data_IF_616241928175
#
_entry.id   IF_616241928175
#
_cell.length_a   1.000
_cell.length_b   1.000
_cell.length_c   1.000
_cell.angle_alpha   90.00
_cell.angle_beta   90.00
_cell.angle_gamma   90.00
#
_symmetry.space_group_name_H-M   'P 1'
#
loop_
_entity.id
_entity.type
_entity.pdbx_description
1 polymer ?
#
# COMPACT_ATOMS: atom_id res chain seq x y z
N UNK A 1 -14.26 -28.51 14.50
CA UNK A 1 -15.27 -27.75 13.86
C UNK A 1 -15.33 -26.15 13.31
N UNK A 2 -14.69 -25.36 12.64
CA UNK A 2 -14.68 -24.33 12.41
C UNK A 2 -15.97 -23.79 11.61
N UNK A 3 -16.85 -23.23 12.66
CA UNK A 3 -18.20 -23.02 12.31
C UNK A 3 -17.96 -21.50 11.67
N UNK A 4 -17.05 -20.50 12.17
CA UNK A 4 -17.05 -19.08 11.25
C UNK A 4 -16.83 -18.61 9.64
N UNK A 5 -16.57 -19.82 8.83
CA UNK A 5 -16.13 -20.05 7.67
C UNK A 5 -17.12 -19.60 6.35
N UNK A 6 -18.38 -19.18 6.55
CA UNK A 6 -18.91 -18.76 5.61
C UNK A 6 -20.29 -17.40 5.91
N UNK A 7 -19.32 -16.75 6.61
CA UNK A 7 -20.26 -15.30 6.94
C UNK A 7 -19.67 -13.95 6.48
N UNK A 8 -20.72 -13.29 6.05
CA UNK A 8 -20.58 -11.87 5.03
C UNK A 8 -19.28 -11.31 6.07
N UNK A 9 -17.99 -10.81 5.36
CA UNK A 9 -16.75 -10.32 5.73
C UNK A 9 -16.53 -9.04 4.65
N UNK A 10 -15.86 -8.14 5.88
CA UNK A 10 -15.51 -6.89 4.83
C UNK A 10 -14.55 -7.60 3.98
N UNK A 11 -14.34 -6.87 2.43
CA UNK A 11 -13.72 -7.35 1.65
C UNK A 11 -12.36 -5.96 2.00
N UNK A 12 -12.35 -4.84 2.67
CA UNK A 12 -11.00 -4.24 2.70
C UNK A 12 -10.40 -5.15 3.65
N UNK A 13 -10.80 -5.81 4.97
CA UNK A 13 -9.82 -6.03 5.84
C UNK A 13 -9.58 -7.55 5.17
N UNK A 14 -9.98 -8.25 4.31
CA UNK A 14 -9.96 -9.31 3.80
C UNK A 14 -8.41 -9.11 2.79
N UNK A 15 -8.57 -7.98 2.45
CA UNK A 15 -7.46 -7.79 1.54
C UNK A 15 -6.63 -7.09 1.93
N UNK A 16 -6.59 -6.62 3.22
CA UNK A 16 -5.31 -6.05 3.75
C UNK A 16 -4.47 -7.19 4.63
N UNK A 17 -5.38 -8.43 5.14
CA UNK A 17 -4.80 -9.72 5.56
C UNK A 17 -4.28 -10.42 4.43
N UNK A 18 -4.67 -10.43 3.23
CA UNK A 18 -4.37 -10.90 1.90
C UNK A 18 -2.72 -10.93 1.26
N UNK A 19 -2.72 -9.13 1.40
CA UNK A 19 -1.39 -8.18 0.90
C UNK A 19 -0.79 -8.31 1.95
N UNK A 20 -0.99 -8.70 3.69
CA UNK A 20 0.29 -8.85 4.24
C UNK A 20 0.61 -10.48 4.40
N UNK A 21 -0.28 -11.67 3.95
CA UNK A 21 0.97 -12.81 3.53
C UNK A 21 1.06 -12.77 2.16
N UNK A 22 0.92 -12.02 1.33
CA UNK A 22 1.59 -11.80 -0.13
C UNK A 22 3.25 -11.35 0.13
N UNK A 23 3.37 -10.47 1.30
CA UNK A 23 4.46 -9.70 1.79
C UNK A 23 5.22 -10.38 1.96
N UNK A 24 4.61 -11.14 3.11
CA UNK A 24 5.22 -12.21 3.95
C UNK A 24 5.93 -13.51 3.41
N UNK A 25 5.16 -13.56 2.32
CA UNK A 25 5.36 -14.92 1.06
C UNK A 25 6.96 -14.82 0.74
N UNK A 26 8.07 -15.57 0.86
CA UNK A 26 9.12 -15.69 0.00
C UNK A 26 8.77 -16.34 -0.89
N UNK A 27 9.17 -15.95 -2.26
CA UNK A 27 9.23 -16.41 -3.32
C UNK A 27 10.54 -16.83 -3.61
N UNK A 28 10.93 -18.05 -4.05
CA UNK A 28 12.36 -18.69 -4.03
C UNK A 28 12.67 -17.58 -5.44
N UNK A 29 13.53 -17.21 -5.32
CA UNK A 29 14.51 -15.88 -6.22
C UNK A 29 14.96 -17.37 -8.00
N UNK A 30 15.06 -18.36 -7.61
CA UNK A 30 15.21 -19.56 -8.66
C UNK A 30 13.91 -20.14 -9.56
N UNK A 31 13.05 -19.36 -8.94
CA UNK A 31 11.75 -19.69 -9.71
C UNK A 31 12.01 -18.77 -11.10
N UNK A 32 11.96 -17.63 -10.55
CA UNK A 32 12.52 -16.67 -12.04
C UNK A 32 13.67 -16.64 -12.61
N UNK A 33 14.60 -17.36 -12.50
CA UNK A 33 15.43 -17.37 -12.89
C UNK A 33 15.27 -18.74 -14.43
N UNK A 34 14.49 -19.24 -14.25
CA UNK A 34 14.10 -20.37 -15.43
C UNK A 34 12.85 -19.83 -16.20
N UNK A 35 12.46 -18.33 -16.20
CA UNK A 35 11.47 -17.88 -16.49
C UNK A 35 11.75 -16.86 -17.97
N UNK A 36 11.60 -17.31 -19.07
CA UNK A 36 12.41 -17.02 -20.47
C UNK A 36 11.36 -15.36 -20.14
N UNK A 37 12.61 -14.14 -20.75
CA UNK A 37 11.38 -12.67 -21.37
C UNK A 37 11.62 -12.15 -20.21
N UNK A 38 12.00 -12.20 -18.69
CA UNK A 38 11.75 -11.27 -17.78
C UNK A 38 12.71 -10.34 -17.90
N UNK A 39 12.53 -8.82 -17.99
CA UNK A 39 13.12 -7.76 -17.79
C UNK A 39 14.11 -7.61 -16.94
N UNK A 40 15.53 -7.16 -17.15
CA UNK A 40 16.74 -7.08 -16.29
C UNK A 40 16.66 -6.82 -14.77
N UNK A 41 15.19 -5.50 -14.81
CA UNK A 41 15.31 -4.99 -13.56
C UNK A 41 14.27 -6.55 -12.83
N UNK A 42 13.76 -7.31 -12.74
CA UNK A 42 13.08 -8.36 -11.80
C UNK A 42 14.72 -9.31 -11.66
N UNK A 43 15.82 -9.54 -12.08
CA UNK A 43 16.87 -10.62 -12.04
C UNK A 43 18.12 -9.71 -10.96
N UNK A 44 18.00 -8.86 -10.32
CA UNK A 44 18.84 -7.73 -9.36
C UNK A 44 18.83 -8.18 -8.27
N UNK A 45 17.26 -8.56 -8.05
CA UNK A 45 17.22 -8.10 -6.33
C UNK A 45 16.78 -9.11 -5.66
N UNK A 46 17.66 -10.27 -5.17
CA UNK A 46 17.70 -11.32 -4.28
C UNK A 46 16.58 -11.28 -3.14
N UNK A 47 15.26 -10.54 -3.07
CA UNK A 47 13.99 -10.34 -2.67
C UNK A 47 13.51 -9.69 -3.66
N UNK A 48 12.14 -10.59 -4.48
CA UNK A 48 11.19 -10.01 -5.11
C UNK A 48 10.24 -10.36 -4.22
N UNK A 49 9.81 -9.16 -3.72
CA UNK A 49 8.33 -8.60 -2.91
C UNK A 49 7.37 -8.22 -4.09
N UNK A 50 6.36 -8.71 -4.71
CA UNK A 50 5.41 -8.53 -5.61
C UNK A 50 4.32 -7.23 -4.96
N UNK A 51 4.25 -7.10 -3.82
CA UNK A 51 3.76 -6.32 -3.29
C UNK A 51 4.69 -5.03 -3.19
N UNK A 52 5.73 -4.77 -2.59
CA UNK A 52 6.37 -3.82 -2.88
C UNK A 52 6.46 -3.09 -4.39
N UNK A 53 6.80 -4.26 -5.08
CA UNK A 53 6.77 -3.86 -6.45
C UNK A 53 5.89 -3.11 -7.37
N UNK A 54 4.62 -3.31 -6.87
CA UNK A 54 3.37 -3.27 -7.98
C UNK A 54 2.55 -2.95 -7.10
N UNK A 55 2.11 -2.61 -5.85
CA UNK A 55 0.70 -2.18 -5.08
C UNK A 55 1.54 -1.24 -3.97
N UNK A 56 2.75 -0.85 -3.90
CA UNK A 56 3.02 -0.09 -2.92
C UNK A 56 3.55 1.52 -3.50
N UNK A 57 3.01 2.32 -3.00
CA UNK A 57 3.90 3.63 -3.84
C UNK A 57 4.34 4.64 -2.61
N UNK A 58 4.71 6.07 -2.53
CA UNK A 58 5.53 6.44 -1.89
C UNK A 58 4.73 8.01 -1.86
N UNK A 59 4.53 8.92 -0.58
CA UNK A 59 3.77 9.77 -0.50
C UNK A 59 4.96 10.95 -0.20
N UNK A 60 5.55 12.06 -0.57
CA UNK A 60 6.21 13.15 -0.08
C UNK A 60 5.31 14.07 0.52
N UNK A 61 4.80 13.82 2.43
CA UNK A 61 4.39 14.74 2.77
C UNK A 61 5.21 15.89 3.45
N UNK A 62 4.47 17.01 3.50
CA UNK A 62 4.68 18.36 3.99
C UNK A 62 4.04 18.81 5.08
N UNK A 63 4.15 19.22 6.54
CA UNK A 63 3.64 19.83 7.51
C UNK A 63 3.94 20.64 7.74
N UNK A 64 3.68 22.08 7.57
CA UNK A 64 3.54 23.39 8.54
C UNK A 64 2.56 24.03 9.00
N UNK A 65 3.16 24.82 10.22
CA UNK A 65 2.36 25.36 10.99
C UNK A 65 1.88 26.57 10.30
N UNK A 66 0.18 26.64 10.64
CA UNK A 66 -0.32 28.01 10.22
C UNK A 66 -0.41 29.11 11.22
N UNK A 67 -0.34 28.82 12.15
CA UNK A 67 -0.33 29.81 13.52
C UNK A 67 1.41 30.39 14.03
N UNK A 68 2.41 29.83 13.48
CA UNK A 68 3.66 30.32 13.86
C UNK A 68 4.51 29.76 12.65
N UNK A 69 6.03 30.36 12.78
CA UNK A 69 6.81 30.76 11.88
C UNK A 69 7.67 29.37 12.18
N UNK A 70 7.34 28.65 12.15
CA UNK A 70 7.97 27.09 12.65
C UNK A 70 8.41 26.22 11.31
N UNK A 71 10.09 25.57 11.71
CA UNK A 71 10.05 24.98 10.42
C UNK A 71 8.99 23.97 9.70
N UNK A 72 8.98 24.21 8.30
CA UNK A 72 8.93 22.69 7.39
C UNK A 72 8.75 21.44 7.89
N UNK A 73 8.30 20.28 8.03
CA UNK A 73 8.79 19.11 8.14
C UNK A 73 8.01 18.16 6.84
N UNK A 74 9.54 17.54 6.38
CA UNK A 74 9.15 16.83 5.53
C UNK A 74 9.30 15.39 5.49
N UNK A 75 8.24 14.61 5.34
CA UNK A 75 8.14 13.08 5.71
C UNK A 75 7.90 12.40 4.60
N UNK A 76 8.56 10.92 4.22
CA UNK A 76 7.90 10.18 3.23
C UNK A 76 7.77 8.61 3.79
N UNK A 77 6.06 8.67 3.33
CA UNK A 77 4.94 7.40 3.84
C UNK A 77 5.28 7.00 2.61
N UNK A 78 4.77 5.40 2.94
CA UNK A 78 4.86 4.46 2.19
C UNK A 78 3.08 3.76 2.62
N UNK A 79 2.54 3.50 1.02
CA UNK A 79 1.13 3.04 1.03
C UNK A 79 0.85 1.59 0.10
N UNK A 80 0.07 0.48 0.72
CA UNK A 80 -0.42 -0.20 -0.38
C UNK A 80 -2.06 0.03 -0.94
N UNK A 81 -2.79 0.96 -0.54
CA UNK A 81 -3.99 1.27 -0.76
C UNK A 81 -4.33 2.36 -0.66
N UNK A 82 -4.82 3.70 -1.27
CA UNK A 82 -5.51 4.62 -1.39
C UNK A 82 -6.87 4.52 -0.48
N UNK A 83 -7.39 5.36 0.52
CA UNK A 83 -8.38 5.28 0.95
C UNK A 83 -8.99 6.81 -0.38
N UNK A 84 -10.71 6.25 -0.64
CA UNK A 84 -11.31 7.56 -0.98
C UNK A 84 -12.40 7.74 -0.40
N UNK A 85 -12.57 9.23 0.28
CA UNK A 85 -13.30 9.48 1.31
C UNK A 85 -14.60 10.35 -0.16
N UNK A 86 -15.87 10.00 0.36
CA UNK A 86 -16.89 10.35 -0.85
C UNK A 86 -17.76 11.48 0.13
N UNK A 87 -17.29 12.93 -0.73
CA UNK A 87 -18.45 13.61 0.23
C UNK A 87 -19.07 14.39 -0.45
N UNK A 88 -20.10 14.47 -0.21
CA UNK A 88 -21.48 14.93 -0.57
C UNK A 88 -21.73 14.87 -2.04
N UNK A 89 -21.48 14.16 -2.78
CA UNK A 89 -21.96 13.56 -4.50
C UNK A 89 -21.37 14.38 -4.66
N UNK A 90 -19.91 14.51 -4.65
CA UNK A 90 -19.11 15.33 -5.74
C UNK A 90 -17.67 13.79 -6.26
N UNK A 91 -17.67 13.92 -7.43
CA UNK A 91 -16.97 12.46 -7.97
C UNK A 91 -15.19 12.51 -7.36
N UNK A 92 -14.87 11.04 -7.88
CA UNK A 92 -14.03 10.43 -6.93
C UNK A 92 -12.61 11.31 -6.99
N UNK A 93 -12.22 12.48 -7.86
CA UNK A 93 -11.39 13.56 -7.83
C UNK A 93 -10.72 14.20 -6.42
N UNK A 94 -11.98 14.43 -5.94
CA UNK A 94 -12.09 15.47 -4.36
C UNK A 94 -10.68 14.84 -3.49
N UNK A 95 -11.44 13.26 -3.11
CA UNK A 95 -10.53 13.50 -2.00
C UNK A 95 -9.81 12.15 -1.68
N UNK A 96 -8.92 12.11 -2.36
CA UNK A 96 -7.25 11.60 -2.15
C UNK A 96 -6.73 12.80 -0.94
N UNK A 97 -7.54 12.67 -0.30
CA UNK A 97 -6.75 13.72 1.20
C UNK A 97 -6.58 12.68 2.13
N UNK A 98 -5.30 12.71 2.35
CA UNK A 98 -4.78 12.12 3.43
C UNK A 98 -5.52 12.31 4.83
N UNK A 99 -5.89 11.38 5.87
CA UNK A 99 -6.19 11.53 6.51
C UNK A 99 -4.26 11.48 7.11
N UNK A 100 -3.84 12.64 7.51
CA UNK A 100 -2.72 12.27 8.81
C UNK A 100 -3.03 12.30 10.25
N UNK A 101 -3.89 13.15 10.56
CA UNK A 101 -4.83 13.51 11.52
C UNK A 101 -6.23 12.57 12.37
N UNK A 102 -5.97 11.59 12.73
CA UNK A 102 -6.55 10.80 13.89
C UNK A 102 -6.10 9.89 14.85
N UNK A 103 -5.08 10.07 16.05
CA UNK A 103 -5.06 10.06 17.10
C UNK A 103 -5.57 11.08 18.12
#
# INVERSE_FOLDING_TARGET
>A
MITHGFEQQDASECWTELIRALQSSKIDSQVYASTVNLPQSFRTTSQWNPVERFLTGQLSCKLTCTESDEPETDSLETFTQLSCFMHQGKILIIVIKLNLFST
#
